data_IF_839747811133
#
_entry.id   IF_839747811133
#
_cell.length_a   1.000
_cell.length_b   1.000
_cell.length_c   1.000
_cell.angle_alpha   90.00
_cell.angle_beta   90.00
_cell.angle_gamma   90.00
#
_symmetry.space_group_name_H-M   'P 1'
#
loop_
_entity.id
_entity.type
_entity.pdbx_description
1 polymer ?
#
# COMPACT_ATOMS: atom_id res chain seq x y z
N UNK A 1 2.90 12.67 7.76
CA UNK A 1 1.67 12.93 6.93
C UNK A 1 0.90 11.75 6.70
N UNK A 2 -0.21 11.51 7.58
CA UNK A 2 -1.14 10.34 7.21
C UNK A 2 -1.93 10.45 6.30
N UNK A 3 -1.72 9.44 5.19
CA UNK A 3 -2.41 9.22 3.89
C UNK A 3 -3.37 8.46 4.38
N UNK A 4 -4.85 8.74 3.69
CA UNK A 4 -6.07 8.10 4.21
C UNK A 4 -6.26 7.27 3.00
N UNK A 5 -6.87 6.09 3.32
CA UNK A 5 -6.95 4.74 2.38
C UNK A 5 -8.70 5.39 2.34
N UNK A 6 -9.09 5.27 0.98
CA UNK A 6 -10.32 4.76 0.70
C UNK A 6 -10.59 3.73 -0.08
N UNK A 7 -11.38 2.34 0.14
CA UNK A 7 -11.92 1.39 -0.61
C UNK A 7 -12.19 1.44 -1.90
N UNK A 8 -13.15 2.26 -2.72
CA UNK A 8 -12.91 2.29 -3.71
C UNK A 8 -13.26 3.90 -4.29
N UNK A 9 -13.50 4.53 -5.88
CA UNK A 9 -13.91 5.72 -5.80
C UNK A 9 -14.51 5.74 -7.21
N UNK A 10 -15.81 4.78 -6.92
CA UNK A 10 -16.56 4.19 -8.27
C UNK A 10 -18.50 5.10 -8.19
N UNK A 11 -18.35 5.81 -7.67
CA UNK A 11 -19.26 7.00 -7.69
C UNK A 11 -19.47 8.59 -7.99
N UNK A 12 -20.25 9.02 -8.33
CA UNK A 12 -20.50 10.26 -8.54
C UNK A 12 -20.39 10.93 -7.19
N UNK A 13 -20.75 10.34 -6.46
CA UNK A 13 -20.71 10.74 -4.96
C UNK A 13 -19.55 10.39 -3.78
N UNK A 14 -19.13 10.01 -4.23
CA UNK A 14 -17.56 9.45 -3.81
C UNK A 14 -16.38 10.36 -4.52
N UNK A 15 -16.49 10.49 -5.90
CA UNK A 15 -15.72 11.62 -6.11
C UNK A 15 -16.16 13.23 -5.67
N UNK A 16 -17.29 13.73 -5.76
CA UNK A 16 -17.44 14.67 -4.55
C UNK A 16 -17.20 15.11 -3.72
N UNK A 17 -17.48 13.20 -2.19
CA UNK A 17 -16.83 13.59 -1.40
C UNK A 17 -15.37 13.54 -1.15
N UNK A 18 -14.33 13.09 -1.69
CA UNK A 18 -13.25 13.32 -1.92
C UNK A 18 -12.63 14.43 -2.22
N UNK A 19 -13.01 15.24 -3.53
CA UNK A 19 -12.55 16.77 -3.80
C UNK A 19 -13.34 17.72 -2.86
N UNK A 20 -14.40 17.58 -1.79
CA UNK A 20 -14.50 18.51 -0.73
C UNK A 20 -13.58 18.25 0.48
N UNK A 21 -12.75 17.22 0.11
CA UNK A 21 -11.75 17.14 1.46
C UNK A 21 -10.67 18.35 1.15
N UNK A 22 -9.96 18.86 2.34
CA UNK A 22 -9.28 19.89 2.55
C UNK A 22 -8.00 19.47 1.47
N UNK A 23 -7.68 18.53 1.64
CA UNK A 23 -6.53 17.64 0.62
C UNK A 23 -6.96 16.60 -0.22
N UNK A 24 -7.57 17.08 -1.35
CA UNK A 24 -8.01 15.15 -2.15
C UNK A 24 -6.94 15.09 -2.75
N UNK A 25 -6.44 14.00 -1.90
CA UNK A 25 -5.19 13.17 -1.56
C UNK A 25 -5.80 11.97 -0.86
N UNK A 26 -5.63 10.77 -1.63
CA UNK A 26 -5.64 9.37 -0.97
C UNK A 26 -5.46 8.18 -2.05
N UNK A 27 -5.25 7.63 -0.98
CA UNK A 27 -4.83 5.98 -1.61
C UNK A 27 -6.07 4.78 -1.59
N UNK A 28 -6.44 4.37 -2.88
CA UNK A 28 -7.57 3.82 -3.16
C UNK A 28 -6.77 2.07 -3.41
N UNK A 29 -7.67 1.01 -2.49
CA UNK A 29 -7.73 -0.22 -2.56
C UNK A 29 -7.72 -1.17 -3.68
N UNK A 30 -8.80 -0.68 -4.31
CA UNK A 30 -9.39 -0.91 -5.46
C UNK A 30 -9.91 -0.06 -6.81
N UNK A 31 -9.33 0.19 -7.56
CA UNK A 31 -8.24 -0.62 -8.25
C UNK A 31 -6.85 0.16 -6.85
N UNK A 32 -5.49 -0.48 -6.77
CA UNK A 32 -4.83 -0.36 -6.09
C UNK A 32 -4.17 0.83 -6.80
N UNK A 33 -4.06 2.41 -6.21
CA UNK A 33 -3.41 3.10 -6.81
C UNK A 33 -3.62 4.21 -5.53
N UNK A 34 -2.88 5.55 -5.89
CA UNK A 34 -2.75 6.78 -5.35
C UNK A 34 -3.54 7.60 -6.16
N UNK A 35 -4.60 8.45 -5.66
CA UNK A 35 -5.03 9.48 -6.54
C UNK A 35 -5.06 11.07 -5.87
N UNK A 36 -4.11 11.73 -6.59
CA UNK A 36 -3.83 12.95 -6.55
C UNK A 36 -4.96 14.43 -7.34
N UNK A 37 -5.80 15.03 -6.99
CA UNK A 37 -6.20 16.19 -7.81
C UNK A 37 -5.93 17.64 -7.17
N UNK A 38 -4.93 17.68 -6.03
CA UNK A 38 -5.04 19.07 -5.57
C UNK A 38 -4.16 20.13 -7.01
N UNK A 39 -4.49 19.98 -8.16
CA UNK A 39 -4.34 20.99 -8.96
C UNK A 39 -4.89 20.86 -10.14
N UNK A 40 -4.98 21.24 -11.35
CA UNK A 40 -5.74 21.48 -12.56
C UNK A 40 -5.47 19.86 -12.99
N UNK A 41 -4.94 19.23 -12.78
CA UNK A 41 -4.17 17.87 -12.90
C UNK A 41 -4.62 16.87 -12.27
N UNK A 42 -5.67 15.77 -12.49
CA UNK A 42 -5.56 14.64 -11.90
C UNK A 42 -4.02 13.62 -12.34
N UNK A 43 -3.81 13.09 -10.73
CA UNK A 43 -2.58 12.34 -11.02
C UNK A 43 -3.20 11.38 -10.31
N UNK A 44 -2.89 10.16 -10.95
CA UNK A 44 -3.50 8.54 -10.69
C UNK A 44 -1.92 7.67 -10.82
N UNK A 45 -1.55 7.53 -9.42
CA UNK A 45 -0.14 6.63 -9.08
C UNK A 45 -0.63 5.12 -9.12
N UNK A 46 -0.43 4.26 -10.12
CA UNK A 46 -0.94 2.81 -10.46
C UNK A 46 0.04 1.98 -9.74
N UNK A 47 -0.48 0.79 -8.63
CA UNK A 47 0.32 0.46 -7.87
C UNK A 47 0.48 -1.15 -8.97
N UNK A 48 1.28 -1.68 -9.71
CA UNK A 48 1.65 -2.61 -10.55
C UNK A 48 2.26 -3.94 -9.80
N UNK A 49 2.57 -4.71 -10.04
CA UNK A 49 3.45 -5.87 -9.29
C UNK A 49 4.92 -5.74 -10.46
N UNK A 50 5.08 -4.74 -10.98
CA UNK A 50 6.09 -4.87 -11.47
C UNK A 50 7.03 -3.50 -11.38
N UNK A 51 6.30 -2.22 -11.48
CA UNK A 51 6.58 -1.24 -11.41
C UNK A 51 5.81 0.11 -11.27
N UNK A 52 5.28 1.23 -9.98
CA UNK A 52 4.44 1.89 -9.91
C UNK A 52 4.34 2.76 -11.40
N UNK A 53 3.30 3.04 -12.20
CA UNK A 53 3.31 3.55 -13.03
C UNK A 53 2.14 5.11 -12.78
N UNK A 54 2.33 6.36 -13.45
CA UNK A 54 2.08 7.66 -12.98
C UNK A 54 1.22 8.37 -14.25
N UNK A 55 -0.22 8.89 -14.40
CA UNK A 55 -1.02 9.04 -15.12
C UNK A 55 -0.92 10.87 -14.89
N UNK A 56 -0.86 11.81 -15.39
CA UNK A 56 -1.35 13.23 -15.34
C UNK A 56 -2.47 13.44 -16.40
N UNK A 57 -3.39 13.22 -15.56
CA UNK A 57 -4.52 14.09 -16.48
C UNK A 57 -5.17 15.46 -16.27
N UNK A 58 -5.27 16.17 -17.55
CA UNK A 58 -5.67 17.94 -17.14
C UNK A 58 -5.56 18.56 -18.20
N UNK A 59 -5.63 19.98 -17.85
CA UNK A 59 -5.14 21.21 -18.11
C UNK A 59 -4.16 22.03 -17.48
N UNK A 60 -3.57 22.88 -17.96
CA UNK A 60 -3.04 23.68 -17.47
C UNK A 60 -4.07 25.02 -16.98
N UNK A 61 -4.70 25.42 -17.72
CA UNK A 61 -5.80 26.19 -17.27
C UNK A 61 -7.34 25.86 -16.44
N UNK A 62 -7.22 24.73 -16.55
CA UNK A 62 -8.65 24.39 -14.78
C UNK A 62 -8.84 22.85 -14.98
N UNK A 63 -9.46 22.75 -14.02
CA UNK A 63 -9.60 21.47 -13.89
C UNK A 63 -10.77 20.77 -14.69
N UNK A 64 -11.63 21.41 -15.11
CA UNK A 64 -12.65 20.96 -15.87
C UNK A 64 -12.36 20.15 -16.88
N UNK A 65 -11.28 19.73 -17.87
CA UNK A 65 -10.91 18.07 -18.68
C UNK A 65 -10.92 17.20 -18.21
N UNK A 66 -10.26 16.90 -16.34
CA UNK A 66 -9.97 16.25 -15.70
C UNK A 66 -11.38 15.44 -15.48
N UNK A 67 -11.94 17.02 -14.56
CA UNK A 67 -13.61 16.01 -14.60
C UNK A 67 -14.48 15.62 -15.39
N UNK A 68 -14.37 16.19 -16.46
CA UNK A 68 -15.12 15.49 -17.52
C UNK A 68 -14.77 14.41 -18.21
N UNK A 69 -13.03 13.82 -17.57
CA UNK A 69 -13.16 12.22 -18.26
C UNK A 69 -13.37 11.71 -17.18
N UNK A 70 -13.78 12.04 -16.08
CA UNK A 70 -13.97 11.20 -14.76
C UNK A 70 -15.67 11.02 -14.64
N UNK A 71 -16.40 12.06 -15.48
CA UNK A 71 -18.11 11.61 -15.92
C UNK A 71 -18.42 10.79 -16.88
N UNK A 72 -17.68 10.74 -18.41
CA UNK A 72 -17.23 9.92 -19.28
C UNK A 72 -17.22 8.96 -18.72
N UNK A 73 -16.25 8.39 -18.06
CA UNK A 73 -15.73 7.44 -17.39
C UNK A 73 -16.92 6.80 -16.28
N UNK A 74 -18.26 7.10 -15.97
CA UNK A 74 -19.04 7.28 -15.53
C UNK A 74 -19.28 6.98 -13.94
N UNK A 75 -18.27 7.83 -13.12
CA UNK A 75 -17.47 8.00 -12.33
C UNK A 75 -16.57 7.38 -11.73
N UNK A 76 -16.64 5.84 -12.50
CA UNK A 76 -15.91 4.33 -12.24
C UNK A 76 -14.33 5.01 -12.42
N UNK A 77 -13.60 4.62 -11.26
CA UNK A 77 -12.10 4.64 -11.56
C UNK A 77 -11.39 3.71 -12.34
N UNK A 78 -12.40 2.50 -11.81
CA UNK A 78 -11.69 1.24 -12.90
C UNK A 78 -11.94 1.95 -14.30
N UNK A 79 -13.47 2.37 -14.39
CA UNK A 79 -13.31 2.46 -15.88
C UNK A 79 -12.39 3.43 -16.50
N UNK A 80 -11.89 4.14 -15.97
CA UNK A 80 -10.98 5.11 -16.01
C UNK A 80 -9.69 4.63 -15.99
N UNK A 81 -9.26 3.45 -15.26
CA UNK A 81 -8.14 3.17 -15.23
C UNK A 81 -7.40 2.11 -16.16
N UNK A 82 -8.54 1.51 -16.27
CA UNK A 82 -8.75 0.25 -17.95
C UNK A 82 -8.58 0.92 -19.03
N UNK A 83 -9.44 2.44 -18.92
CA UNK A 83 -9.47 3.03 -20.24
C UNK A 83 -7.51 3.79 -20.47
N UNK A 84 -7.21 3.97 -19.47
CA UNK A 84 -5.83 4.64 -19.84
C UNK A 84 -4.41 3.61 -20.26
N UNK A 85 -4.92 2.11 -19.34
CA UNK A 85 -4.01 1.27 -19.79
C UNK A 85 -4.28 0.65 -21.42
N UNK A 86 -5.19 0.81 -22.22
CA UNK A 86 -5.46 0.72 -23.62
C UNK A 86 -4.68 2.24 -24.54
N UNK A 87 -4.34 2.95 -23.88
CA UNK A 87 -3.98 4.50 -24.54
C UNK A 87 -2.33 3.80 -24.44
N UNK A 88 -1.99 4.78 -26.32
CA UNK A 88 -0.77 4.67 -26.59
C UNK A 88 0.01 6.03 -26.76
N UNK A 89 0.59 6.40 -25.75
CA UNK A 89 1.28 7.27 -25.37
C UNK A 89 2.59 7.67 -26.19
N UNK A 90 2.81 6.87 -26.97
CA UNK A 90 3.95 6.98 -27.78
C UNK A 90 3.63 8.20 -29.02
N UNK A 91 2.38 8.23 -29.01
CA UNK A 91 1.68 9.46 -29.99
C UNK A 91 1.18 10.51 -29.57
N UNK A 92 0.47 11.11 -30.81
CA UNK A 92 0.16 12.48 -30.04
C UNK A 92 -1.65 12.14 -29.41
N UNK A 93 -1.79 12.64 -28.32
CA UNK A 93 -2.92 12.97 -27.26
C UNK A 93 -4.08 12.77 -28.01
N UNK A 94 -4.17 13.56 -29.26
CA UNK A 94 -5.17 14.23 -30.10
C UNK A 94 -5.87 12.81 -31.15
N UNK A 95 -5.16 11.77 -31.36
CA UNK A 95 -5.56 10.50 -32.08
C UNK A 95 -6.08 9.72 -31.19
N UNK A 96 -6.03 9.47 -29.72
CA UNK A 96 -6.48 8.87 -28.83
C UNK A 96 -7.97 9.16 -28.27
N UNK A 97 -8.74 8.15 -29.40
CA UNK A 97 -10.43 8.16 -29.28
C UNK A 97 -11.00 8.48 -27.62
N UNK A 98 -10.38 7.64 -26.66
CA UNK A 98 -10.90 7.13 -25.55
C UNK A 98 -10.60 9.18 -24.68
N UNK A 99 -9.59 9.53 -24.86
CA UNK A 99 -9.50 10.98 -24.29
C UNK A 99 -10.52 12.38 -25.21
N UNK A 100 -10.91 11.83 -26.36
CA UNK A 100 -12.06 12.30 -27.46
C UNK A 100 -11.59 13.97 -27.92
N UNK A 101 -12.07 14.13 -28.97
CA UNK A 101 -11.54 14.76 -29.67
C UNK A 101 -11.64 16.71 -29.54
N UNK A 102 -12.01 16.89 -28.28
CA UNK A 102 -12.68 18.50 -28.44
C UNK A 102 -12.11 18.83 -26.62
N UNK A 103 -10.91 19.25 -26.43
CA UNK A 103 -10.64 20.42 -25.12
C UNK A 103 -8.63 20.40 -24.86
N UNK A 104 -8.85 21.65 -23.78
CA UNK A 104 -7.42 21.59 -23.63
C UNK A 104 -6.80 20.30 -22.67
N UNK A 105 -7.37 18.95 -22.88
CA UNK A 105 -6.80 17.67 -22.09
C UNK A 105 -5.87 17.18 -22.97
N UNK A 106 -4.71 17.26 -21.54
CA UNK A 106 -3.40 16.64 -21.94
C UNK A 106 -3.01 14.96 -21.14
N UNK A 107 -2.56 14.69 -21.47
CA UNK A 107 -2.44 12.91 -20.94
C UNK A 107 -0.88 12.35 -21.17
N UNK A 108 -0.35 12.12 -19.96
CA UNK A 108 0.62 11.96 -19.64
C UNK A 108 1.03 10.77 -19.05
N UNK A 109 1.89 9.39 -19.15
CA UNK A 109 2.45 8.70 -18.33
C UNK A 109 3.56 9.01 -17.92
N UNK A 110 4.22 8.12 -17.10
CA UNK A 110 5.76 8.40 -16.27
C UNK A 110 5.74 7.48 -15.46
N UNK A 111 6.94 7.21 -15.09
CA UNK A 111 7.28 6.64 -13.37
C UNK A 111 7.13 7.57 -12.50
N UNK A 112 6.71 7.18 -11.19
CA UNK A 112 6.90 8.28 -10.18
C UNK A 112 7.98 8.53 -9.61
N UNK A 113 8.57 9.67 -9.42
CA UNK A 113 10.06 9.99 -8.30
C UNK A 113 9.61 9.70 -7.33
N UNK A 114 8.66 9.02 -6.44
CA UNK A 114 8.75 8.76 -5.08
C UNK A 114 8.93 7.61 -4.81
N UNK A 115 10.44 7.11 -4.52
CA UNK A 115 10.52 6.39 -4.26
C UNK A 115 10.08 5.50 -3.22
N UNK A 116 9.25 6.35 -2.11
CA UNK A 116 8.71 5.66 -0.63
C UNK A 116 6.92 5.63 -1.11
N UNK A 117 6.51 5.56 -1.91
CA UNK A 117 5.33 5.32 -2.54
C UNK A 117 4.71 3.84 -2.71
N UNK A 118 4.36 3.42 -1.45
CA UNK A 118 3.97 1.63 -1.64
C UNK A 118 2.11 1.63 -1.71
N UNK A 119 1.90 0.97 -1.93
CA UNK A 119 0.79 0.22 -2.61
C UNK A 119 -0.56 0.37 -1.32
N UNK A 120 -1.66 0.56 -1.03
CA UNK A 120 -2.64 0.37 0.02
C UNK A 120 -2.34 -0.91 0.55
N UNK A 121 -2.48 -1.64 -0.09
CA UNK A 121 -1.72 -3.67 -0.04
C UNK A 121 -1.05 -3.74 0.79
N UNK A 122 0.12 -2.71 0.27
CA UNK A 122 1.69 -3.08 0.98
C UNK A 122 1.71 -2.69 2.73
N UNK A 123 0.18 -2.05 3.21
CA UNK A 123 0.11 -1.97 4.48
C UNK A 123 -0.48 -3.23 4.99
N UNK A 124 -0.04 -4.31 4.41
CA UNK A 124 -0.64 -5.98 5.08
C UNK A 124 -1.49 -5.17 6.46
N UNK A 125 -2.70 -5.86 6.60
CA UNK A 125 -3.03 -6.16 8.15
C UNK A 125 -2.52 -7.19 8.64
N UNK A 126 -1.86 -7.02 9.38
CA UNK A 126 -1.11 -7.79 10.42
C UNK A 126 -1.57 -8.39 11.67
N UNK A 127 -2.99 -9.13 11.47
CA UNK A 127 -3.95 -9.10 12.66
C UNK A 127 -2.83 -10.32 13.71
N UNK A 128 -3.16 -10.20 14.96
CA UNK A 128 -2.73 -11.14 15.94
C UNK A 128 -2.49 -12.37 15.40
N UNK A 129 -1.46 -13.74 15.69
CA UNK A 129 -1.80 -15.43 15.44
C UNK A 129 -2.49 -15.65 16.09
N UNK A 130 -3.46 -16.78 16.40
CA UNK A 130 -4.30 -17.17 17.06
C UNK A 130 -3.51 -18.31 17.29
N UNK A 131 -2.55 -19.10 16.30
CA UNK A 131 -2.19 -20.12 16.89
C UNK A 131 -0.75 -20.24 16.08
N UNK A 132 0.40 -20.91 16.77
CA UNK A 132 1.49 -21.33 16.25
C UNK A 132 1.67 -21.90 14.67
N UNK A 133 2.18 -21.66 13.46
CA UNK A 133 2.25 -22.38 12.28
C UNK A 133 3.00 -23.17 12.52
N UNK A 134 2.83 -24.68 11.84
CA UNK A 134 3.68 -25.73 11.91
C UNK A 134 5.14 -25.13 10.80
N UNK A 135 4.99 -24.58 9.89
CA UNK A 135 6.07 -23.58 9.20
C UNK A 135 6.20 -22.31 9.11
N UNK A 136 6.97 -21.63 9.59
CA UNK A 136 7.14 -20.15 9.44
C UNK A 136 7.53 -19.55 8.29
N UNK A 137 6.04 -18.89 8.00
CA UNK A 137 6.58 -17.97 6.74
C UNK A 137 7.09 -16.49 7.22
N UNK A 138 7.67 -15.57 6.35
CA UNK A 138 7.30 -14.33 6.71
C UNK A 138 6.64 -13.38 7.06
N UNK A 139 5.48 -14.01 6.37
CA UNK A 139 3.95 -13.35 6.88
C UNK A 139 3.68 -13.85 8.20
N UNK A 140 3.96 -15.18 8.95
CA UNK A 140 3.52 -15.02 9.79
C UNK A 140 4.62 -14.31 10.92
N UNK A 141 6.04 -14.78 10.36
CA UNK A 141 6.63 -13.65 11.26
C UNK A 141 6.10 -11.98 11.29
N UNK A 142 6.05 -11.50 10.61
CA UNK A 142 5.46 -10.10 10.27
C UNK A 142 4.18 -9.82 11.64
N UNK A 143 3.53 -10.66 11.09
CA UNK A 143 2.64 -10.84 12.26
C UNK A 143 2.54 -11.06 13.76
N UNK A 144 3.12 -12.01 13.94
CA UNK A 144 3.98 -11.84 14.94
C UNK A 144 5.09 -10.59 16.25
N UNK A 145 5.52 -10.47 15.16
CA UNK A 145 6.66 -8.81 15.03
C UNK A 145 5.77 -7.57 15.34
N UNK A 146 4.58 -7.35 14.46
CA UNK A 146 3.44 -6.34 14.84
C UNK A 146 3.04 -6.34 15.56
N UNK A 147 2.34 -7.88 16.25
CA UNK A 147 1.44 -7.98 17.35
C UNK A 147 2.45 -8.52 19.03
N UNK A 148 3.50 -8.04 18.82
CA UNK A 148 4.56 -8.05 20.13
C UNK A 148 4.41 -9.59 20.84
N UNK A 149 3.88 -10.57 20.30
CA UNK A 149 3.86 -11.86 20.50
C UNK A 149 4.59 -12.83 20.78
N UNK A 150 5.95 -12.27 20.99
CA UNK A 150 7.75 -12.66 21.29
C UNK A 150 7.71 -12.25 22.67
N UNK A 151 8.69 -13.69 23.06
CA UNK A 151 9.42 -13.05 24.23
C UNK A 151 11.24 -13.73 24.01
N UNK A 152 12.20 -13.11 25.00
CA UNK A 152 13.25 -13.43 24.81
C UNK A 152 13.99 -13.58 24.06
N UNK A 153 13.73 -11.83 23.33
CA UNK A 153 14.47 -11.47 22.23
C UNK A 153 16.24 -11.75 22.65
N UNK A 154 16.87 -11.65 21.71
CA UNK A 154 18.23 -11.53 21.77
C UNK A 154 18.75 -11.15 20.43
N UNK A 155 19.79 -10.55 20.20
CA UNK A 155 20.82 -10.06 19.33
C UNK A 155 21.93 -11.33 19.12
N UNK A 156 22.27 -11.79 18.39
CA UNK A 156 22.92 -12.98 18.25
C UNK A 156 24.29 -12.34 17.47
N UNK A 157 24.39 -11.07 16.94
CA UNK A 157 25.52 -10.08 16.72
C UNK A 157 25.77 -9.54 17.55
N UNK A 158 27.16 -9.66 18.56
CA UNK A 158 27.45 -8.64 19.21
C UNK A 158 27.88 -6.76 19.05
N UNK A 159 27.78 -6.76 17.84
CA UNK A 159 27.56 -4.98 17.49
C UNK A 159 26.35 -4.71 16.82
N UNK A 160 24.91 -5.46 17.18
CA UNK A 160 24.02 -5.24 16.32
C UNK A 160 23.08 -4.90 17.35
N UNK A 161 22.54 -3.80 17.54
CA UNK A 161 21.42 -3.29 18.66
C UNK A 161 20.16 -3.13 17.36
N UNK A 162 19.79 -4.73 16.66
CA UNK A 162 18.27 -4.54 16.42
C UNK A 162 17.30 -4.10 16.98
N UNK A 163 16.39 -3.61 17.11
CA UNK A 163 14.86 -3.58 17.92
C UNK A 163 14.13 -4.59 16.62
N UNK A 164 12.95 -4.89 17.37
CA UNK A 164 11.77 -6.20 16.74
C UNK A 164 11.32 -5.04 15.80
N UNK A 165 10.95 -3.49 15.96
CA UNK A 165 10.38 -2.34 14.91
C UNK A 165 11.38 -2.81 13.72
N UNK A 166 12.55 -2.60 14.08
CA UNK A 166 13.35 -2.59 12.87
C UNK A 166 13.67 -3.36 12.28
N UNK A 167 13.45 -4.32 12.13
CA UNK A 167 13.37 -5.47 11.72
C UNK A 167 12.14 -6.20 10.75
N UNK A 168 11.03 -5.71 12.15
CA UNK A 168 9.70 -5.58 10.94
C UNK A 168 9.18 -4.42 10.03
N UNK A 169 10.28 -3.28 9.96
CA UNK A 169 10.39 -2.49 8.93
C UNK A 169 11.21 -3.04 7.61
N UNK A 170 12.22 -3.68 8.24
CA UNK A 170 13.25 -4.18 6.88
C UNK A 170 12.40 -5.56 6.15
N UNK A 171 11.66 -6.81 7.08
CA UNK A 171 10.66 -7.35 6.52
C UNK A 171 9.47 -7.21 5.44
N UNK A 172 8.90 -6.10 6.02
CA UNK A 172 8.22 -4.99 5.04
C UNK A 172 8.61 -4.77 3.68
N UNK A 173 10.13 -4.02 3.95
CA UNK A 173 10.57 -3.78 2.79
C UNK A 173 11.34 -4.75 1.82
N UNK A 174 12.36 -5.82 2.61
CA UNK A 174 12.83 -6.43 1.58
C UNK A 174 12.32 -7.85 1.99
N UNK A 175 11.34 -8.45 2.10
CA UNK A 175 11.28 -9.68 2.67
C UNK A 175 11.61 -11.25 1.79
N UNK A 176 12.15 -10.77 0.55
CA UNK A 176 12.95 -11.88 0.10
C UNK A 176 14.45 -12.18 0.55
N UNK A 177 15.20 -11.23 1.48
CA UNK A 177 16.38 -11.15 2.13
C UNK A 177 16.44 -12.34 3.68
N UNK A 178 15.29 -11.76 3.68
CA UNK A 178 15.32 -12.39 5.31
C UNK A 178 14.60 -13.67 4.55
N UNK A 179 15.14 -14.78 6.12
CA UNK A 179 14.83 -16.06 6.47
C UNK A 179 14.21 -16.58 7.52
N UNK A 180 13.47 -17.15 8.00
CA UNK A 180 13.34 -18.01 9.61
C UNK A 180 13.61 -19.03 9.46
N UNK A 181 14.29 -19.76 10.31
CA UNK A 181 14.62 -20.87 10.68
C UNK A 181 14.36 -21.40 12.37
N UNK A 182 13.42 -21.94 12.69
CA UNK A 182 12.96 -23.26 13.59
C UNK A 182 14.05 -23.44 14.04
N UNK A 183 14.80 -23.88 15.37
CA UNK A 183 15.88 -24.23 16.30
C UNK A 183 15.38 -24.32 17.56
N UNK A 184 14.59 -25.69 17.43
CA UNK A 184 14.11 -25.76 18.99
C UNK A 184 12.88 -24.92 19.23
N UNK A 185 12.76 -24.19 20.71
CA UNK A 185 11.59 -23.00 20.90
C UNK A 185 11.99 -21.81 20.35
N UNK A 186 13.30 -21.88 19.85
CA UNK A 186 13.47 -20.30 18.99
C UNK A 186 13.05 -20.48 18.17
N UNK A 187 12.83 -18.92 17.19
CA UNK A 187 13.37 -18.40 15.64
C UNK A 187 13.87 -18.13 16.02
N UNK A 188 15.02 -18.34 14.73
CA UNK A 188 16.24 -17.51 14.60
C UNK A 188 16.25 -16.44 13.19
N UNK A 189 16.05 -15.72 12.92
CA UNK A 189 16.00 -14.28 12.39
C UNK A 189 17.52 -14.57 11.66
N UNK A 190 17.39 -14.61 9.99
CA UNK A 190 18.61 -14.66 9.41
C UNK A 190 18.20 -13.61 8.51
N UNK A 191 19.19 -12.89 7.51
CA UNK A 191 19.48 -11.50 7.10
C UNK A 191 20.12 -12.04 5.90
N UNK A 192 20.14 -12.20 4.54
CA UNK A 192 21.42 -13.07 3.49
C UNK A 192 21.80 -13.67 4.31
N UNK A 193 21.77 -15.01 4.99
CA UNK A 193 21.92 -15.81 5.47
C UNK A 193 22.90 -15.68 6.83
N UNK A 194 22.94 -14.81 7.79
CA UNK A 194 23.10 -14.26 8.71
C UNK A 194 22.46 -14.23 9.96
N UNK A 195 22.71 -14.72 11.10
CA UNK A 195 21.48 -15.18 12.09
C UNK A 195 21.76 -13.96 12.48
N UNK A 196 20.99 -12.30 13.11
CA UNK A 196 20.66 -11.03 13.53
C UNK A 196 20.10 -11.56 14.98
N UNK A 197 19.21 -12.40 14.69
CA UNK A 197 18.38 -12.25 16.01
C UNK A 197 17.48 -13.19 16.14
N UNK A 198 17.76 -13.77 17.77
CA UNK A 198 15.99 -14.53 17.66
C UNK A 198 15.36 -14.63 18.92
N UNK A 199 14.31 -14.70 19.42
CA UNK A 199 13.15 -15.09 19.82
C UNK A 199 12.31 -16.41 19.78
N UNK A 200 11.15 -16.32 20.95
CA UNK A 200 10.50 -17.13 21.03
C UNK A 200 8.80 -16.71 20.95
N UNK A 201 8.08 -17.56 20.32
CA UNK A 201 7.13 -17.37 19.66
C UNK A 201 6.31 -17.38 20.93
N UNK A 202 5.13 -16.26 21.43
CA UNK A 202 4.38 -16.55 22.61
C UNK A 202 3.01 -15.43 22.22
N UNK A 203 2.02 -16.13 22.25
CA UNK A 203 1.31 -16.03 21.66
C UNK A 203 -0.11 -15.26 22.84
N UNK A 204 0.55 -15.36 24.12
CA UNK A 204 -0.02 -14.87 25.51
C UNK A 204 0.26 -13.64 26.02
N UNK A 205 1.50 -12.97 24.83
CA UNK A 205 1.43 -11.25 25.11
C UNK A 205 0.72 -10.52 24.69
N UNK A 206 0.27 -10.33 25.57
CA UNK A 206 -1.22 -9.01 25.02
C UNK A 206 -0.18 -7.36 25.10
N UNK A 207 -0.81 -6.74 24.22
CA UNK A 207 -0.71 -5.36 24.23
C UNK A 207 -0.82 -4.61 25.46
N UNK A 208 0.26 -3.91 25.68
CA UNK A 208 -0.38 -3.10 27.08
C UNK A 208 -1.20 -2.29 26.11
N UNK A 209 -3.20 -2.21 26.85
CA UNK A 209 -3.44 -1.13 26.11
C UNK A 209 -4.94 -2.11 25.65
N UNK A 210 -4.88 -2.85 24.92
CA UNK A 210 -6.00 -4.22 24.67
C UNK A 210 -7.23 -3.82 26.12
N UNK A 211 -8.67 -3.36 25.56
CA UNK A 211 -9.65 -3.85 26.50
C UNK A 211 -10.13 -5.73 26.25
N UNK A 212 -10.29 -5.98 27.58
CA UNK A 212 -11.02 -7.23 27.26
C UNK A 212 -11.78 -7.58 27.10
N UNK A 213 -12.26 -8.14 25.93
CA UNK A 213 -13.53 -8.99 25.43
C UNK A 213 -14.18 -9.39 26.58
N UNK A 214 -15.19 -9.14 26.91
CA UNK A 214 -16.36 -9.91 27.87
C UNK A 214 -16.57 -10.82 27.17
N UNK A 215 -16.68 -12.14 28.78
CA UNK A 215 -16.66 -13.61 28.53
C UNK A 215 -18.34 -13.95 27.84
N UNK A 216 -18.15 -14.25 27.07
CA UNK A 216 -19.67 -15.20 26.37
C UNK A 216 -20.80 -15.83 27.75
N UNK A 217 -21.19 -14.89 27.84
CA UNK A 217 -22.79 -14.96 28.61
C UNK A 217 -22.86 -17.07 28.64
N UNK A 218 -22.67 -17.77 29.33
CA UNK A 218 -23.22 -19.20 29.82
C UNK A 218 -24.77 -18.81 29.85
#
# INVERSE_FOLDING_TARGET
>A
MIVRVLPQLESRHDWIAFCRRDVPYCMIDSPACLVDFQSHFLQLTLFSKQAPVRYTLGSRRSMDPAWQLIKRCNWSLQALVAGLETLDFSGNVRDNGFLGVHSDLSARRSRPRDQHLHAPDSSELLPPLTALPDTWRITALKRLLANHQYRDWRNEEANASLGASAVLLELLNHPHDWQVLTSGPRLQLSYRGRVLVSLIADLEQRQPGQPSLPAPFR
#
